data_IF_078263925771
#
_entry.id   IF_078263925771
#
_cell.length_a   1.000
_cell.length_b   1.000
_cell.length_c   1.000
_cell.angle_alpha   90.00
_cell.angle_beta   90.00
_cell.angle_gamma   90.00
#
_symmetry.space_group_name_H-M   'P 1'
#
loop_
_entity.id
_entity.type
_entity.pdbx_description
1 polymer ?
#
# COMPACT_ATOMS: atom_id res chain seq x y z
N UNK A 1 21.60 3.40 35.57
CA UNK A 1 22.81 3.06 34.48
C UNK A 1 23.64 2.15 34.65
N UNK A 2 23.06 0.70 34.77
CA UNK A 2 23.46 -0.63 35.11
C UNK A 2 24.12 -1.39 33.71
N UNK A 3 25.38 -1.59 33.71
CA UNK A 3 25.64 -2.15 32.36
C UNK A 3 24.73 -3.53 32.26
N UNK A 4 25.01 -4.26 30.65
CA UNK A 4 24.23 -5.14 30.41
C UNK A 4 25.10 -6.20 31.13
N UNK A 5 23.90 -7.63 31.88
CA UNK A 5 24.55 -8.27 32.24
C UNK A 5 25.02 -9.40 30.95
N UNK A 6 24.46 -9.51 29.75
CA UNK A 6 24.82 -10.38 28.63
C UNK A 6 25.05 -9.09 27.55
N UNK A 7 26.19 -9.64 26.75
CA UNK A 7 26.39 -8.91 25.27
C UNK A 7 27.02 -7.30 25.80
N UNK A 8 27.32 -6.58 24.45
CA UNK A 8 28.06 -5.68 24.51
C UNK A 8 27.49 -3.95 24.61
N UNK A 9 25.87 -4.34 24.81
CA UNK A 9 25.25 -2.93 24.50
C UNK A 9 23.62 -3.54 25.06
N UNK A 10 23.57 -2.22 26.08
CA UNK A 10 21.83 -2.81 26.14
C UNK A 10 21.26 -1.44 24.90
N UNK A 11 20.33 -2.19 24.37
CA UNK A 11 19.40 -1.28 23.40
C UNK A 11 17.73 -1.39 23.84
N UNK A 12 17.67 0.47 23.83
CA UNK A 12 16.21 0.52 24.05
C UNK A 12 15.43 1.09 23.03
N UNK A 13 14.48 0.15 22.74
CA UNK A 13 13.72 0.84 21.06
C UNK A 13 12.15 1.07 22.16
N UNK A 14 11.97 2.60 21.48
CA UNK A 14 11.13 3.61 21.95
C UNK A 14 10.17 3.41 20.32
N UNK A 15 8.92 2.83 20.32
CA UNK A 15 7.99 2.79 19.71
C UNK A 15 7.18 4.06 19.67
N UNK A 16 6.80 4.48 18.05
CA UNK A 16 6.09 5.97 18.37
C UNK A 16 6.14 6.81 19.17
N UNK A 17 7.39 7.57 19.31
CA UNK A 17 8.02 7.80 20.09
C UNK A 17 7.69 9.75 20.45
N UNK A 18 6.54 9.87 19.16
CA UNK A 18 5.90 11.14 19.01
C UNK A 18 5.60 11.12 19.98
N UNK A 19 4.57 10.07 20.29
CA UNK A 19 3.30 9.98 21.58
C UNK A 19 3.93 10.53 23.13
N UNK A 20 5.52 10.86 23.05
CA UNK A 20 6.12 11.41 24.40
C UNK A 20 5.63 13.01 24.44
N UNK A 21 5.48 13.48 26.02
CA UNK A 21 5.05 14.15 26.52
C UNK A 21 6.44 15.23 25.99
N UNK A 22 6.48 16.43 25.90
CA UNK A 22 7.04 17.91 25.46
C UNK A 22 8.20 17.55 26.97
N UNK A 23 7.67 17.30 28.22
CA UNK A 23 8.70 17.00 29.27
C UNK A 23 9.55 15.69 29.40
N UNK A 24 8.87 14.62 28.70
CA UNK A 24 9.63 13.25 28.76
C UNK A 24 10.84 14.09 27.32
N UNK A 25 10.34 14.32 26.38
CA UNK A 25 12.03 14.90 25.57
C UNK A 25 12.69 15.53 25.82
N UNK A 26 12.19 16.40 26.69
CA UNK A 26 13.59 17.37 27.52
C UNK A 26 14.07 16.36 28.39
N UNK A 27 13.50 15.54 29.39
CA UNK A 27 14.51 14.81 30.24
C UNK A 27 15.15 13.88 29.62
N UNK A 28 14.73 12.99 28.41
CA UNK A 28 15.11 12.15 27.43
C UNK A 28 16.86 13.17 26.62
N UNK A 29 16.60 14.43 26.03
CA UNK A 29 17.60 15.06 25.74
C UNK A 29 19.02 14.88 26.79
N UNK A 30 18.86 15.17 27.80
CA UNK A 30 19.98 15.24 28.72
C UNK A 30 20.73 13.51 28.51
N UNK A 31 20.20 12.54 28.32
CA UNK A 31 21.06 11.31 28.06
C UNK A 31 21.29 10.72 26.28
N UNK A 32 20.43 11.38 25.51
CA UNK A 32 21.26 11.88 24.02
C UNK A 32 22.42 12.40 24.03
N UNK A 33 22.84 13.74 25.07
CA UNK A 33 23.84 14.64 24.66
C UNK A 33 24.81 13.87 25.28
N UNK A 34 24.62 12.82 26.47
CA UNK A 34 26.11 11.99 26.93
C UNK A 34 25.36 10.54 26.98
N UNK A 35 24.88 10.11 26.41
CA UNK A 35 24.76 8.85 26.57
C UNK A 35 26.30 7.86 27.19
N UNK A 36 25.63 6.79 27.57
CA UNK A 36 26.52 5.76 28.33
C UNK A 36 26.78 4.80 26.73
N UNK A 37 28.37 5.25 27.08
CA UNK A 37 28.85 3.89 26.22
C UNK A 37 28.19 2.50 25.78
N UNK A 38 27.31 2.06 26.52
CA UNK A 38 26.88 0.59 26.52
C UNK A 38 25.74 0.57 26.08
N UNK A 39 24.54 1.80 25.95
CA UNK A 39 23.54 2.20 25.88
C UNK A 39 23.20 2.45 23.94
N UNK A 40 22.44 2.41 23.50
CA UNK A 40 21.83 2.52 21.89
C UNK A 40 20.66 3.12 22.41
N UNK A 41 19.96 3.78 21.43
CA UNK A 41 18.80 4.42 21.36
C UNK A 41 18.06 3.80 20.32
N UNK A 42 16.88 2.68 19.84
CA UNK A 42 16.41 3.51 18.30
C UNK A 42 14.90 3.76 18.56
N UNK A 43 15.28 5.04 18.06
CA UNK A 43 13.45 5.68 18.26
C UNK A 43 12.70 5.71 16.35
N UNK A 44 11.68 4.89 17.11
CA UNK A 44 10.94 4.74 15.82
C UNK A 44 9.42 5.54 16.04
N UNK A 45 9.13 6.25 14.46
CA UNK A 45 8.13 6.87 14.21
C UNK A 45 7.10 7.23 12.75
N UNK A 46 6.01 7.00 12.98
CA UNK A 46 5.39 7.59 11.51
C UNK A 46 4.89 8.80 11.39
N UNK A 47 5.51 9.53 12.58
CA UNK A 47 5.29 10.97 12.21
C UNK A 47 7.28 11.86 12.63
N UNK A 48 8.07 11.80 12.04
CA UNK A 48 8.66 12.62 11.95
C UNK A 48 8.98 13.91 12.35
N UNK A 49 8.10 14.72 11.41
CA UNK A 49 7.52 15.66 11.43
C UNK A 49 7.42 16.51 12.74
N UNK A 50 6.61 15.73 13.84
CA UNK A 50 6.38 15.50 15.12
C UNK A 50 7.50 16.09 16.12
N UNK A 51 8.27 15.64 16.09
CA UNK A 51 9.53 15.14 16.66
C UNK A 51 10.66 16.74 16.76
N UNK A 52 10.94 17.17 18.22
CA UNK A 52 11.55 18.24 18.28
C UNK A 52 13.16 18.67 17.41
N UNK A 53 13.24 19.44 16.60
CA UNK A 53 14.27 19.46 15.93
C UNK A 53 15.98 19.25 16.80
N UNK A 54 15.54 19.11 17.58
CA UNK A 54 16.57 18.93 18.94
C UNK A 54 17.29 17.71 19.27
N UNK A 55 16.05 16.58 19.26
CA UNK A 55 16.07 15.43 18.98
C UNK A 55 16.44 14.62 17.65
N UNK A 56 16.12 14.97 16.81
CA UNK A 56 16.40 14.87 14.72
C UNK A 56 17.99 15.03 15.50
N UNK A 57 18.27 16.32 15.31
CA UNK A 57 19.84 16.99 15.50
C UNK A 57 20.63 15.78 16.12
N UNK A 58 20.59 15.36 16.88
CA UNK A 58 21.08 14.20 17.83
C UNK A 58 21.12 12.65 17.56
N UNK A 59 20.45 12.26 16.32
CA UNK A 59 20.01 11.15 15.85
C UNK A 59 20.46 10.99 14.29
N UNK A 60 20.76 9.92 14.03
CA UNK A 60 21.00 9.30 12.53
C UNK A 60 19.44 8.46 12.28
N UNK A 61 19.22 9.47 11.19
CA UNK A 61 17.60 9.08 10.58
C UNK A 61 18.05 7.84 9.75
N UNK A 62 17.17 7.24 9.88
CA UNK A 62 16.70 5.87 8.50
C UNK A 62 15.88 6.15 8.14
N UNK A 63 14.81 5.89 6.76
CA UNK A 63 13.60 6.56 6.07
C UNK A 63 12.97 5.32 5.46
N UNK A 64 12.28 4.29 5.82
CA UNK A 64 11.39 3.10 5.58
C UNK A 64 10.55 3.53 4.66
N UNK A 65 10.44 3.32 3.70
CA UNK A 65 9.72 3.22 2.02
C UNK A 65 8.72 2.55 2.10
N UNK A 66 7.61 2.48 1.55
CA UNK A 66 6.85 1.61 1.16
C UNK A 66 7.14 0.34 0.26
N UNK A 67 6.90 -1.04 1.14
CA UNK A 67 7.65 -1.89 0.23
C UNK A 67 6.69 -2.39 -1.24
N UNK A 68 6.97 -2.39 -2.32
CA UNK A 68 6.62 -2.39 -3.62
C UNK A 68 5.72 -3.81 -3.75
N UNK A 69 4.31 -4.14 -4.25
CA UNK A 69 3.81 -5.06 -4.37
C UNK A 69 4.52 -7.06 -4.71
N UNK A 70 5.36 -6.79 -5.29
CA UNK A 70 6.25 -7.51 -6.27
C UNK A 70 7.10 -8.27 -5.32
N UNK A 71 7.63 -7.42 -4.37
CA UNK A 71 8.47 -7.76 -3.25
C UNK A 71 7.61 -8.32 -1.89
N UNK A 72 6.36 -7.56 -1.83
CA UNK A 72 5.42 -8.42 -0.87
C UNK A 72 5.29 -9.73 -1.44
N UNK A 73 4.37 -10.19 -2.85
CA UNK A 73 3.91 -11.56 -3.37
C UNK A 73 5.53 -12.50 -2.85
N UNK A 74 6.37 -11.91 -3.64
CA UNK A 74 7.94 -13.08 -3.19
C UNK A 74 8.17 -12.99 -1.91
N UNK A 75 7.87 -12.33 -0.84
CA UNK A 75 8.16 -12.56 0.44
C UNK A 75 6.92 -13.67 1.37
N UNK A 76 5.50 -13.29 0.58
CA UNK A 76 5.19 -14.20 1.27
C UNK A 76 4.63 -15.67 0.66
N UNK A 77 5.11 -15.74 -0.60
CA UNK A 77 5.72 -16.99 -1.26
C UNK A 77 6.38 -17.57 -0.50
N UNK A 78 7.76 -17.31 0.25
CA UNK A 78 8.40 -17.81 1.20
C UNK A 78 7.84 -18.56 2.12
N UNK A 79 6.92 -17.41 3.07
CA UNK A 79 6.24 -17.78 4.11
C UNK A 79 5.57 -18.62 3.57
N UNK A 80 4.98 -18.74 2.37
CA UNK A 80 3.67 -20.47 2.43
C UNK A 80 4.50 -21.92 2.18
N UNK A 81 5.75 -21.80 1.32
CA UNK A 81 6.60 -22.78 0.98
C UNK A 81 6.73 -23.12 2.54
N UNK A 82 7.74 -22.37 3.37
CA UNK A 82 7.81 -22.87 4.81
C UNK A 82 6.71 -23.51 5.50
N UNK A 83 5.69 -22.93 5.75
CA UNK A 83 4.55 -23.52 6.40
C UNK A 83 4.05 -24.64 4.98
N UNK A 84 4.33 -25.17 4.25
CA UNK A 84 4.03 -26.25 3.72
C UNK A 84 2.58 -26.12 2.83
N UNK A 85 2.30 -24.91 2.43
CA UNK A 85 0.67 -24.80 2.25
C UNK A 85 1.20 -24.46 1.27
N UNK A 86 0.08 -24.32 -0.10
CA UNK A 86 0.11 -23.97 -1.57
C UNK A 86 -1.28 -22.72 -1.74
N UNK A 87 -0.65 -21.95 -2.43
CA UNK A 87 -0.89 -20.88 -2.93
C UNK A 87 -0.85 -20.36 -4.20
N UNK A 88 -2.52 -19.98 -4.91
CA UNK A 88 -2.02 -19.38 -6.61
C UNK A 88 -0.92 -18.02 -6.43
N UNK A 89 -0.09 -18.01 -7.07
CA UNK A 89 0.76 -16.66 -7.22
C UNK A 89 -0.53 -15.43 -7.60
N UNK A 90 -1.24 -15.68 -8.27
CA UNK A 90 -2.31 -14.51 -8.56
C UNK A 90 -3.03 -14.24 -6.97
N UNK A 91 -3.07 -15.13 -6.23
CA UNK A 91 -3.67 -14.90 -4.54
C UNK A 91 -2.82 -14.22 -3.54
N UNK A 92 -1.31 -14.23 -3.84
CA UNK A 92 -0.21 -13.95 -3.50
C UNK A 92 -0.24 -11.94 -3.98
N UNK A 93 -0.41 -11.83 -5.12
CA UNK A 93 -0.37 -10.92 -5.85
C UNK A 93 -1.68 -9.83 -5.59
N UNK A 94 -2.41 -10.61 -5.13
CA UNK A 94 -3.69 -9.73 -4.98
C UNK A 94 -3.38 -8.95 -3.23
N UNK A 95 -3.67 -10.18 -2.56
CA UNK A 95 -3.07 -10.01 -1.16
C UNK A 95 -1.90 -8.81 -1.13
N UNK A 96 -0.52 -9.01 -1.80
CA UNK A 96 0.21 -7.85 -1.85
C UNK A 96 -0.36 -6.66 -2.40
N UNK A 97 -1.14 -6.41 -3.32
CA UNK A 97 -1.59 -5.09 -4.01
C UNK A 97 -2.53 -4.43 -2.57
N UNK A 98 -3.40 -5.25 -1.73
CA UNK A 98 -4.70 -4.78 -1.04
C UNK A 98 -3.91 -4.20 0.06
N UNK A 99 -2.26 -5.09 0.80
CA UNK A 99 -1.32 -4.64 1.83
C UNK A 99 -1.06 -3.16 1.13
N UNK A 100 -1.05 -2.53 -0.02
CA UNK A 100 -0.73 -0.67 -0.03
C UNK A 100 0.63 -0.73 0.28
N UNK A 101 1.57 -1.83 0.35
CA UNK A 101 2.96 -1.75 0.48
C UNK A 101 3.35 -2.02 2.36
N UNK A 102 2.43 -2.38 3.41
CA UNK A 102 2.44 -3.08 4.67
C UNK A 102 2.84 -4.00 4.35
N UNK A 103 3.99 -4.31 4.64
CA UNK A 103 4.23 -5.98 4.78
C UNK A 103 3.26 -6.72 6.14
N UNK A 104 3.57 -5.56 7.18
CA UNK A 104 2.86 -6.42 8.41
C UNK A 104 1.14 -6.79 7.80
N UNK A 105 0.45 -6.00 7.47
CA UNK A 105 -0.90 -6.15 6.72
C UNK A 105 -1.04 -7.09 5.55
N UNK A 106 -0.25 -7.09 5.03
CA UNK A 106 -0.08 -8.53 3.93
C UNK A 106 0.38 -9.71 4.58
N UNK A 107 0.96 -9.74 5.78
CA UNK A 107 1.22 -11.42 6.85
C UNK A 107 -0.04 -11.50 7.34
N UNK A 108 -0.76 -10.53 8.17
CA UNK A 108 -1.81 -10.51 9.07
C UNK A 108 -3.07 -11.07 7.79
N UNK A 109 -3.11 -10.71 6.82
CA UNK A 109 -3.96 -11.38 5.65
C UNK A 109 -4.20 -12.61 5.05
N UNK A 110 -2.61 -12.88 4.95
CA UNK A 110 -2.21 -14.11 4.38
C UNK A 110 -2.63 -15.29 5.95
N UNK A 111 -2.41 -14.82 7.14
CA UNK A 111 -2.30 -15.95 8.52
C UNK A 111 -4.01 -15.86 8.87
N UNK A 112 -4.89 -14.93 8.46
CA UNK A 112 -6.16 -15.02 8.14
C UNK A 112 -6.28 -16.57 7.09
N UNK A 113 -6.30 -16.25 5.89
CA UNK A 113 -6.15 -17.04 4.57
C UNK A 113 -5.76 -18.88 5.36
N UNK A 114 -4.84 -18.52 5.78
CA UNK A 114 -4.38 -20.04 6.71
C UNK A 114 -5.31 -20.60 7.43
N UNK A 115 -5.47 -20.00 8.29
CA UNK A 115 -7.04 -20.46 9.54
C UNK A 115 -8.47 -21.13 8.33
N UNK A 116 -8.31 -20.36 7.36
CA UNK A 116 -9.33 -20.98 6.70
C UNK A 116 -9.08 -22.40 6.11
N UNK A 117 -8.08 -21.96 5.60
CA UNK A 117 -7.15 -23.49 4.95
C UNK A 117 -6.81 -24.38 5.89
N UNK A 118 -6.50 -24.34 6.86
CA UNK A 118 -6.20 -25.32 8.03
C UNK A 118 -7.60 -26.77 8.10
N UNK A 119 -8.83 -26.64 7.44
CA UNK A 119 -9.44 -27.31 7.30
C UNK A 119 -9.15 -28.25 6.31
N UNK A 120 -10.22 -29.04 5.12
CA UNK A 120 -9.71 -29.59 4.19
C UNK A 120 -8.89 -29.50 2.73
N UNK A 121 -8.93 -28.12 2.84
CA UNK A 121 -8.17 -26.97 1.31
C UNK A 121 -7.03 -27.13 2.04
N UNK A 122 -6.25 -27.64 1.31
CA UNK A 122 -4.53 -27.76 1.05
C UNK A 122 -4.18 -26.26 0.14
N UNK A 123 -4.66 -25.98 -0.65
CA UNK A 123 -4.64 -25.00 -1.61
C UNK A 123 -5.64 -23.90 -1.43
N UNK A 124 -4.92 -22.21 -1.46
CA UNK A 124 -5.90 -21.26 -1.24
C UNK A 124 -5.72 -20.88 -2.39
N UNK A 125 -6.82 -20.29 -2.95
CA UNK A 125 -7.18 -19.72 -4.57
C UNK A 125 -7.57 -18.13 -4.31
N UNK A 126 -7.82 -17.73 -5.81
CA UNK A 126 -7.92 -16.14 -5.85
C UNK A 126 -9.27 -15.89 -4.33
N UNK A 127 -10.43 -16.80 -5.08
CA UNK A 127 -11.78 -16.89 -4.63
C UNK A 127 -11.70 -16.91 -2.57
N UNK A 128 -10.53 -17.64 -2.36
CA UNK A 128 -10.51 -17.22 -0.95
C UNK A 128 -9.70 -16.09 -0.23
N UNK A 129 -9.30 -15.55 -0.84
CA UNK A 129 -8.88 -14.57 -0.63
C UNK A 129 -9.83 -13.28 -1.11
N UNK A 130 -10.51 -13.41 -1.86
CA UNK A 130 -12.04 -12.37 -1.67
C UNK A 130 -12.97 -12.60 -1.28
N UNK A 131 -13.09 -13.63 -0.23
CA UNK A 131 -13.78 -14.12 0.79
C UNK A 131 -13.22 -13.33 1.84
N UNK A 132 -11.87 -13.61 2.09
CA UNK A 132 -11.47 -12.99 3.56
C UNK A 132 -11.55 -11.72 3.36
N UNK A 133 -10.42 -10.83 2.39
CA UNK A 133 -10.67 -9.34 2.01
C UNK A 133 -12.56 -8.58 1.77
N UNK A 134 -13.47 -9.68 1.74
CA UNK A 134 -14.67 -8.96 1.37
C UNK A 134 -15.18 -8.40 0.18
N UNK A 135 -14.77 -8.62 -1.32
CA UNK A 135 -14.57 -8.27 -2.14
C UNK A 135 -16.30 -8.19 -2.66
N UNK A 136 -17.38 -8.60 -2.33
CA UNK A 136 -18.58 -8.18 -2.63
C UNK A 136 -18.92 -6.37 -2.02
N UNK A 137 -18.03 -5.79 -1.54
CA UNK A 137 -17.97 -4.87 -1.11
C UNK A 137 -17.55 -4.08 -2.14
N UNK A 138 -16.37 -4.62 -3.10
CA UNK A 138 -15.32 -3.81 -3.98
C UNK A 138 -16.23 -3.49 -5.37
N UNK A 139 -17.65 -4.26 -5.78
CA UNK A 139 -17.82 -4.05 -6.89
C UNK A 139 -19.64 -3.25 -6.66
N UNK A 140 -19.41 -2.76 -5.09
CA UNK A 140 -20.49 -2.22 -4.82
C UNK A 140 -20.17 -0.51 -4.41
N UNK A 141 -18.91 -0.73 -4.00
CA UNK A 141 -18.08 0.96 -4.15
C UNK A 141 -17.88 1.19 -5.79
N UNK A 142 -17.75 0.13 -6.81
CA UNK A 142 -17.25 0.48 -7.74
C UNK A 142 -18.84 1.29 -8.92
N UNK A 143 -20.34 0.07 -8.49
CA UNK A 143 -21.86 0.86 -8.60
C UNK A 143 -21.66 2.18 -8.39
N UNK A 144 -21.53 2.41 -7.01
CA UNK A 144 -21.24 3.80 -6.21
C UNK A 144 -19.62 5.02 -7.09
N UNK A 145 -18.92 4.55 -7.37
CA UNK A 145 -18.30 5.21 -8.28
C UNK A 145 -18.50 5.56 -9.22
N UNK A 146 -19.79 4.50 -10.13
CA UNK A 146 -20.01 4.80 -11.57
C UNK A 146 -21.18 5.83 -11.61
N UNK A 147 -22.08 5.56 -10.70
CA UNK A 147 -23.33 6.12 -10.36
C UNK A 147 -22.57 8.22 -10.38
N UNK A 148 -22.03 8.04 -9.42
CA UNK A 148 -21.07 9.30 -9.12
C UNK A 148 -20.93 10.18 -10.42
N UNK A 149 -19.74 9.06 -11.21
CA UNK A 149 -19.56 9.93 -12.36
C UNK A 149 -20.75 10.32 -13.35
N UNK A 150 -21.41 9.54 -13.53
CA UNK A 150 -22.89 9.50 -14.43
C UNK A 150 -23.64 10.29 -13.80
N UNK A 151 -23.41 11.10 -12.69
CA UNK A 151 -24.13 12.25 -11.98
C UNK A 151 -25.92 11.41 -11.50
N UNK A 152 -25.53 10.44 -11.23
CA UNK A 152 -26.90 9.04 -10.42
C UNK A 152 -26.95 9.17 -9.62
N UNK A 153 -27.39 10.39 -8.71
CA UNK A 153 -27.64 10.65 -7.17
C UNK A 153 -28.82 9.66 -6.68
N UNK A 154 -29.76 9.26 -6.91
CA UNK A 154 -30.74 7.98 -6.43
C UNK A 154 -29.74 6.52 -6.08
N UNK A 155 -29.46 6.43 -7.78
CA UNK A 155 -28.38 5.11 -7.77
C UNK A 155 -26.92 5.17 -6.46
N UNK A 156 -26.16 6.46 -6.40
CA UNK A 156 -25.29 6.75 -6.04
C UNK A 156 -25.66 6.45 -4.10
N UNK A 157 -26.89 6.99 -3.87
CA UNK A 157 -27.67 7.05 -2.32
C UNK A 157 -27.64 5.45 -2.20
N UNK A 158 -28.51 4.40 -3.27
CA UNK A 158 -28.28 3.47 -2.92
C UNK A 158 -27.25 2.29 -2.87
N UNK A 159 -26.37 2.99 -3.45
CA UNK A 159 -25.40 2.13 -3.58
C UNK A 159 -24.58 1.94 -2.57
N UNK A 160 -24.38 3.84 -1.81
CA UNK A 160 -23.56 4.14 -0.63
C UNK A 160 -24.71 3.17 0.69
N UNK A 161 -26.08 2.93 0.46
CA UNK A 161 -26.63 2.41 1.82
C UNK A 161 -26.26 1.31 1.74
N UNK A 162 -26.38 0.42 0.92
CA UNK A 162 -25.91 -1.08 0.21
C UNK A 162 -24.46 -1.22 0.78
N UNK A 163 -23.93 -0.39 0.74
CA UNK A 163 -22.36 -0.24 1.40
C UNK A 163 -22.08 -0.83 2.86
N UNK A 164 -22.73 0.26 3.30
CA UNK A 164 -23.40 0.28 5.16
C UNK A 164 -23.67 -0.63 5.34
N UNK A 165 -25.11 -1.07 5.21
CA UNK A 165 -26.11 -2.05 5.36
C UNK A 165 -25.25 -3.48 5.75
N UNK A 166 -24.25 -3.89 4.85
CA UNK A 166 -23.55 -4.82 4.84
C UNK A 166 -22.06 -4.92 5.72
N UNK A 167 -22.55 -3.94 6.76
CA UNK A 167 -21.18 -3.99 8.02
C UNK A 167 -19.32 -3.38 7.47
N UNK A 168 -19.98 -2.40 6.18
CA UNK A 168 -18.90 -1.56 5.97
C UNK A 168 -18.54 -0.13 6.25
N UNK A 169 -17.67 -0.28 7.12
CA UNK A 169 -17.17 1.52 8.15
C UNK A 169 -16.92 2.33 6.68
N UNK A 170 -17.96 3.14 6.87
CA UNK A 170 -18.19 4.40 6.07
C UNK A 170 -16.68 5.10 5.70
N UNK A 171 -15.95 4.76 6.81
CA UNK A 171 -14.36 5.60 6.14
C UNK A 171 -13.21 4.60 5.37
N UNK A 172 -13.79 3.65 5.19
CA UNK A 172 -13.44 2.77 4.55
C UNK A 172 -14.26 2.52 2.91
N UNK A 173 -15.02 2.74 2.93
CA UNK A 173 -16.02 3.04 1.84
C UNK A 173 -15.56 3.85 0.74
N UNK A 174 -14.67 5.44 1.96
CA UNK A 174 -14.69 6.58 1.09
C UNK A 174 -13.26 6.26 1.02
N UNK A 175 -12.78 6.00 1.63
CA UNK A 175 -10.92 5.83 0.97
C UNK A 175 -11.18 4.63 -0.17
N UNK A 176 -11.96 3.72 -0.23
CA UNK A 176 -11.85 2.69 -1.42
C UNK A 176 -12.50 3.40 -2.59
N UNK A 177 -13.71 4.22 -2.33
CA UNK A 177 -13.95 5.27 -3.62
C UNK A 177 -13.02 6.40 -4.10
N UNK A 178 -11.94 7.02 -3.32
CA UNK A 178 -10.86 7.37 -3.69
C UNK A 178 -10.25 7.28 -4.57
N UNK A 179 -9.69 5.85 -4.59
CA UNK A 179 -8.82 5.07 -4.69
C UNK A 179 -9.57 4.97 -6.46
N UNK A 180 -10.72 4.13 -6.10
CA UNK A 180 -11.54 3.85 -7.53
C UNK A 180 -11.21 5.45 -8.42
N UNK A 181 -12.14 6.49 -8.12
CA UNK A 181 -11.86 7.52 -8.85
C UNK A 181 -10.92 8.34 -9.43
N UNK A 182 -9.60 8.25 -8.13
CA UNK A 182 -8.60 8.37 -8.81
C UNK A 182 -7.85 7.58 -10.15
N UNK A 183 -8.08 6.23 -9.91
CA UNK A 183 -7.30 5.45 -11.03
C UNK A 183 -8.41 5.44 -12.37
N UNK A 184 -9.88 6.18 -12.14
CA UNK A 184 -10.18 5.99 -13.37
C UNK A 184 -9.74 7.44 -13.96
N UNK A 185 -9.62 8.98 -13.38
CA UNK A 185 -9.21 9.79 -13.79
C UNK A 185 -7.60 9.42 -14.60
N UNK A 186 -6.68 8.53 -13.57
CA UNK A 186 -5.68 8.39 -14.62
C UNK A 186 -5.30 7.40 -15.55
N UNK A 187 -6.68 6.81 -15.64
CA UNK A 187 -6.64 5.66 -16.96
C UNK A 187 -7.37 6.60 -18.51
N UNK A 188 -8.36 7.67 -17.68
CA UNK A 188 -8.87 8.61 -18.49
C UNK A 188 -7.33 9.60 -19.51
N UNK A 189 -6.41 10.01 -18.53
CA UNK A 189 -5.35 10.62 -19.15
C UNK A 189 -4.50 9.86 -20.06
N UNK A 190 -3.93 8.85 -19.38
CA UNK A 190 -3.64 7.82 -20.28
C UNK A 190 -4.29 7.66 -21.47
N UNK A 191 -5.23 6.99 -21.49
CA UNK A 191 -6.24 7.03 -22.78
C UNK A 191 -6.05 8.06 -23.53
N UNK A 192 -6.18 9.49 -23.54
CA UNK A 192 -6.44 10.36 -24.18
C UNK A 192 -4.94 10.65 -24.59
N UNK A 193 -3.96 10.47 -24.23
CA UNK A 193 -2.28 10.14 -24.37
C UNK A 193 -1.98 9.37 -25.13
N UNK A 194 -2.75 7.94 -25.45
CA UNK A 194 -2.16 6.76 -26.29
C UNK A 194 -3.18 7.15 -27.98
N UNK A 195 -4.45 8.04 -27.23
CA UNK A 195 -4.81 7.94 -28.94
C UNK A 195 -4.27 9.31 -29.27
N UNK A 196 -3.61 10.11 -28.63
CA UNK A 196 -2.79 11.32 -29.65
C UNK A 196 -1.54 10.65 -30.20
N UNK A 197 -1.47 9.73 -29.10
CA UNK A 197 0.25 9.75 -30.20
C UNK A 197 -0.30 8.44 -31.22
N UNK A 198 -1.18 7.77 -31.10
CA UNK A 198 -1.63 6.63 -32.12
C UNK A 198 -2.08 7.34 -33.78
N UNK A 199 -2.31 8.58 -33.16
CA UNK A 199 -2.46 9.50 -34.14
C UNK A 199 -1.91 10.29 -34.94
N UNK A 200 -0.91 10.61 -34.48
CA UNK A 200 0.53 11.22 -35.12
C UNK A 200 1.36 10.65 -35.47
N UNK A 201 1.28 8.79 -34.87
CA UNK A 201 1.69 7.90 -35.79
C UNK A 201 1.38 7.85 -36.99
N UNK A 202 0.34 7.72 -37.15
CA UNK A 202 -1.06 7.30 -38.54
C UNK A 202 -0.68 8.65 -39.45
N UNK A 203 -0.61 10.19 -38.63
CA UNK A 203 -0.70 11.18 -39.72
C UNK A 203 0.71 11.53 -40.53
N UNK A 204 1.49 10.94 -39.68
CA UNK A 204 3.34 11.03 -40.18
C UNK A 204 3.74 9.85 -40.83
N UNK A 205 3.01 8.49 -40.93
CA UNK A 205 3.01 7.47 -41.86
C UNK A 205 2.08 8.17 -43.22
N UNK A 206 0.99 8.60 -43.28
CA UNK A 206 0.42 9.02 -44.19
C UNK A 206 0.91 10.38 -45.18
N UNK A 207 1.33 11.16 -44.30
CA UNK A 207 2.78 12.18 -45.23
C UNK A 207 3.94 11.81 -45.83
N UNK A 208 4.69 10.82 -45.22
CA UNK A 208 5.49 10.12 -45.76
C UNK A 208 5.48 9.45 -47.15
N UNK A 209 3.76 8.82 -47.56
CA UNK A 209 3.50 8.27 -48.49
C UNK A 209 3.05 9.07 -49.84
N UNK A 210 2.87 11.17 -49.22
CA UNK A 210 2.74 11.67 -50.42
C UNK A 210 4.13 12.10 -50.76
N UNK A 211 5.14 12.29 -50.41
CA UNK A 211 6.01 12.45 -50.79
C UNK A 211 6.83 11.78 -51.53
N UNK A 212 6.84 10.42 -51.33
CA UNK A 212 7.44 9.09 -52.46
C UNK A 212 6.86 9.11 -53.85
N UNK A 213 5.69 9.77 -54.48
CA UNK A 213 5.07 9.92 -55.42
C UNK A 213 5.61 10.79 -56.48
N UNK A 214 6.14 12.24 -56.00
CA UNK A 214 6.39 13.17 -56.30
C UNK A 214 7.72 13.12 -56.95
N UNK A 215 8.74 11.84 -56.41
CA UNK A 215 10.28 11.80 -57.18
C UNK A 215 10.15 10.86 -57.77
N UNK A 216 9.50 10.36 -58.91
CA UNK A 216 9.66 9.20 -60.03
C UNK A 216 8.91 9.51 -61.52
N UNK A 217 9.39 10.74 -61.41
CA UNK A 217 8.65 11.50 -62.68
C UNK A 217 10.18 12.90 -63.00
N UNK A 218 11.39 12.28 -63.42
CA UNK A 218 11.98 13.18 -63.66
C UNK A 218 13.02 12.19 -64.64
#
# INVERSE_FOLDING_TARGET
RIPPQVGKYSIYIIDEVHMLSQQAFNAFLKTLEEPPPHVKFVLCTTEPEKLPITILSRCQRFDFQSVNAPAIAQRLGQIVESEGLTVAPAALELIARRAAGSMRDSQSLLEQLFGIAAGDKKSIEVEDVHAVIGTGKDEKVGELAQAIINRDSPLAISALHDCVSQGADAGGVLEQLLIALRNCLVASVYWEQFVRDQLRRTWQASGNRNHACHASDH
#
